data_IF_623746110825
#
_entry.id   IF_623746110825
#
_cell.length_a   1.000
_cell.length_b   1.000
_cell.length_c   1.000
_cell.angle_alpha   90.00
_cell.angle_beta   90.00
_cell.angle_gamma   90.00
#
_symmetry.space_group_name_H-M   'P 1'
#
loop_
_entity.id
_entity.type
_entity.pdbx_description
1 polymer ?
#
# COMPACT_ATOMS: atom_id res chain seq x y z
N UNK A 1 -9.96 -8.74 5.12
CA UNK A 1 -8.34 -8.50 5.61
C UNK A 1 -7.62 -9.02 4.27
N UNK A 2 -8.19 -9.60 3.63
CA UNK A 2 -6.79 -10.49 2.36
C UNK A 2 -6.83 -8.80 1.13
N UNK A 3 -8.14 -8.43 0.81
CA UNK A 3 -7.98 -7.92 -0.19
C UNK A 3 -7.20 -6.23 0.06
N UNK A 4 -6.63 -6.06 1.13
CA UNK A 4 -6.28 -4.32 1.37
C UNK A 4 -4.77 -4.90 1.53
N UNK A 5 -4.12 -6.29 1.95
CA UNK A 5 -2.92 -6.23 2.00
C UNK A 5 -2.54 -6.67 0.22
N UNK A 6 -3.45 -7.75 -0.39
CA UNK A 6 -3.21 -7.85 -2.04
C UNK A 6 -2.98 -7.17 -2.39
N UNK A 7 -3.48 -5.42 -2.25
CA UNK A 7 -4.14 -4.40 -3.21
C UNK A 7 -2.58 -3.67 -2.92
N UNK A 8 -1.89 -3.81 -1.30
CA UNK A 8 -0.75 -2.55 -0.75
C UNK A 8 0.64 -3.78 -1.68
N UNK A 9 0.45 -4.89 -1.52
CA UNK A 9 1.46 -5.65 -2.08
C UNK A 9 1.70 -5.62 -3.67
N UNK A 10 0.60 -5.60 -4.36
CA UNK A 10 0.51 -5.28 -6.05
C UNK A 10 1.21 -4.31 -6.43
N UNK A 11 0.75 -2.99 -5.23
CA UNK A 11 1.25 -1.64 -5.73
C UNK A 11 2.78 -1.49 -5.54
N UNK A 12 3.52 -2.40 -4.48
CA UNK A 12 4.49 -2.35 -3.64
C UNK A 12 5.64 -3.00 -4.79
N UNK A 13 5.25 -4.39 -5.27
CA UNK A 13 5.57 -5.38 -6.71
C UNK A 13 5.60 -4.67 -7.31
N UNK A 14 4.83 -3.63 -8.29
CA UNK A 14 5.00 -2.98 -9.27
C UNK A 14 5.48 -1.65 -9.46
N UNK A 15 5.81 -1.08 -8.07
CA UNK A 15 6.73 0.18 -7.86
C UNK A 15 8.25 -0.27 -8.44
N UNK A 16 8.43 -1.50 -7.37
CA UNK A 16 10.24 -2.31 -7.66
C UNK A 16 10.34 -2.61 -8.73
N UNK A 17 9.23 -3.33 -9.52
CA UNK A 17 9.51 -3.91 -11.31
C UNK A 17 9.73 -2.28 -11.77
N UNK A 18 9.18 -1.25 -11.75
CA UNK A 18 9.25 -0.12 -12.52
C UNK A 18 11.17 0.50 -11.97
N UNK A 19 11.03 0.28 -11.06
CA UNK A 19 12.40 1.18 -10.20
C UNK A 19 13.75 0.24 -10.14
N UNK A 20 13.29 -1.31 -11.05
CA UNK A 20 14.83 -1.90 -11.20
C UNK A 20 14.90 -1.68 -13.05
N UNK A 21 14.03 -1.58 -13.55
CA UNK A 21 13.83 -1.24 -15.30
C UNK A 21 14.58 0.17 -15.01
N UNK A 22 13.96 1.03 -14.49
CA UNK A 22 14.52 2.63 -14.68
C UNK A 22 15.89 2.21 -13.91
N UNK A 23 16.74 1.51 -13.48
CA UNK A 23 17.92 1.54 -13.17
C UNK A 23 19.08 0.70 -14.50
N UNK A 24 18.47 0.06 -15.36
CA UNK A 24 19.08 -0.83 -16.32
C UNK A 24 18.71 -0.16 -17.60
N UNK A 25 17.95 0.31 -17.87
CA UNK A 25 17.25 0.95 -19.29
C UNK A 25 17.04 2.67 -19.27
N UNK A 26 16.84 2.98 -18.30
CA UNK A 26 17.08 4.74 -18.11
C UNK A 26 15.73 4.82 -19.02
N UNK A 27 14.32 4.49 -18.61
CA UNK A 27 13.30 4.93 -19.86
C UNK A 27 12.77 6.27 -18.96
N UNK A 28 12.91 6.59 -18.01
CA UNK A 28 11.96 7.91 -17.64
C UNK A 28 13.20 9.13 -17.25
N UNK A 29 13.18 10.50 -17.26
CA UNK A 29 14.10 11.02 -16.97
C UNK A 29 13.59 11.22 -15.01
N UNK A 30 15.04 11.63 -14.75
CA UNK A 30 14.84 11.69 -13.24
C UNK A 30 13.74 12.66 -12.66
N UNK A 31 13.63 13.51 -13.18
CA UNK A 31 12.36 14.30 -12.73
C UNK A 31 11.31 13.30 -12.39
N UNK A 32 10.33 12.76 -13.92
CA UNK A 32 9.60 12.15 -13.66
C UNK A 32 9.66 11.04 -13.00
N UNK A 33 10.17 10.12 -13.09
CA UNK A 33 10.88 9.30 -12.20
C UNK A 33 10.78 9.21 -11.03
N UNK A 34 10.97 10.50 -10.01
CA UNK A 34 11.21 11.16 -8.62
C UNK A 34 9.48 11.27 -8.83
N UNK A 35 8.88 12.14 -9.25
CA UNK A 35 7.20 12.36 -9.31
C UNK A 35 6.58 11.10 -9.62
N UNK A 36 6.79 10.08 -9.82
CA UNK A 36 6.11 8.71 -9.94
C UNK A 36 6.53 8.10 -8.33
N UNK A 37 7.88 8.30 -8.23
CA UNK A 37 8.08 7.65 -6.96
C UNK A 37 7.03 8.13 -5.71
N UNK A 38 7.46 9.30 -5.57
CA UNK A 38 6.73 9.85 -4.79
C UNK A 38 5.31 9.55 -4.88
N UNK A 39 4.56 9.71 -5.66
CA UNK A 39 3.55 9.70 -6.32
C UNK A 39 3.00 8.06 -5.74
N UNK A 40 3.70 6.95 -5.92
CA UNK A 40 3.42 5.40 -5.80
C UNK A 40 3.82 5.38 -3.97
N UNK A 41 4.66 6.25 -3.65
CA UNK A 41 4.86 5.95 -2.02
C UNK A 41 3.53 6.52 -1.57
N UNK A 42 2.83 7.64 -1.92
CA UNK A 42 1.80 8.45 -1.34
C UNK A 42 0.55 7.23 -1.25
N UNK A 43 0.47 6.71 -2.77
CA UNK A 43 -1.06 5.73 -2.85
C UNK A 43 -0.70 4.59 -2.07
N UNK A 44 0.82 4.35 -1.82
CA UNK A 44 1.15 2.68 -1.07
C UNK A 44 0.32 3.63 0.59
N UNK A 45 0.94 4.63 0.98
CA UNK A 45 0.67 4.86 2.63
C UNK A 45 -1.05 5.59 2.79
N UNK A 46 -1.79 5.80 1.97
CA UNK A 46 -3.00 6.21 1.86
C UNK A 46 -3.69 4.47 1.75
N UNK A 47 -3.28 3.94 0.99
CA UNK A 47 -3.88 2.39 0.65
C UNK A 47 -3.51 1.37 2.07
N UNK A 48 -2.16 1.57 2.82
CA UNK A 48 -1.68 1.01 4.17
C UNK A 48 -2.56 1.48 5.62
N UNK A 49 -2.83 2.86 4.96
CA UNK A 49 -3.39 3.10 6.54
C UNK A 49 -5.28 3.27 6.19
N UNK A 50 -5.52 2.99 5.36
CA UNK A 50 -7.40 2.61 4.91
C UNK A 50 -7.18 1.25 5.68
N UNK A 51 -6.57 0.30 5.10
CA UNK A 51 -6.61 -1.09 5.49
C UNK A 51 -5.85 -1.23 6.82
N UNK A 52 -5.05 -0.58 7.78
CA UNK A 52 -4.48 -0.49 9.09
C UNK A 52 -5.97 -0.06 9.54
N UNK A 53 -6.95 0.96 9.75
CA UNK A 53 -8.34 1.28 9.76
C UNK A 53 -9.03 0.40 10.06
N UNK A 54 -9.71 -0.68 8.58
CA UNK A 54 -10.46 -1.45 8.40
C UNK A 54 -10.29 -2.56 8.96
N UNK A 55 -8.60 -3.09 9.63
CA UNK A 55 -8.06 -3.39 10.24
C UNK A 55 -8.70 -3.73 11.91
N UNK A 56 -8.43 -2.44 12.19
CA UNK A 56 -8.85 -2.03 13.76
C UNK A 56 -10.14 -2.19 13.89
N UNK A 57 -11.10 -1.50 13.14
CA UNK A 57 -12.29 -1.15 13.25
C UNK A 57 -12.75 -3.19 13.18
N UNK A 58 -12.39 -3.45 12.15
CA UNK A 58 -13.12 -5.37 12.31
C UNK A 58 -12.49 -6.10 13.32
N UNK A 59 -11.39 -6.10 13.75
CA UNK A 59 -10.69 -6.40 15.08
C UNK A 59 -11.54 -5.90 16.61
N UNK A 60 -11.93 -4.55 16.43
CA UNK A 60 -13.15 -3.78 17.60
C UNK A 60 -13.84 -4.80 17.29
N UNK A 61 -14.90 -5.05 16.08
CA UNK A 61 -16.51 -5.14 16.34
C UNK A 61 -16.02 -6.86 16.56
N UNK A 62 -15.20 -7.35 16.23
CA UNK A 62 -15.05 -8.56 16.60
C UNK A 62 -15.03 -9.09 18.25
N UNK A 63 -13.58 -8.14 18.91
CA UNK A 63 -14.01 -8.25 20.01
C UNK A 63 -15.32 -7.72 20.89
N UNK A 64 -15.96 -7.02 20.48
CA UNK A 64 -17.39 -6.93 21.00
C UNK A 64 -18.40 -8.04 20.55
N UNK A 65 -18.55 -8.61 19.32
CA UNK A 65 -19.57 -9.45 19.07
C UNK A 65 -18.64 -11.06 19.97
N UNK A 66 -17.40 -11.16 20.67
CA UNK A 66 -16.80 -12.34 21.28
C UNK A 66 -17.17 -11.98 22.77
N UNK A 67 -17.52 -10.55 22.80
CA UNK A 67 -18.12 -10.35 24.57
C UNK A 67 -16.92 -10.11 25.21
N UNK A 68 -15.84 -10.24 24.41
CA UNK A 68 -14.99 -9.37 25.66
C UNK A 68 -14.64 -8.18 26.01
N UNK A 69 -15.98 -7.19 25.11
CA UNK A 69 -15.53 -5.44 25.93
C UNK A 69 -17.27 -5.29 25.40
N UNK A 70 -17.93 -4.52 26.19
CA UNK A 70 -18.77 -3.83 26.10
C UNK A 70 -19.50 -3.33 25.17
#
# INVERSE_FOLDING_TARGET
>A
MRTGAIVCLTIFVLWVAIALLQLWFDLLSGEVFMKLTITAAALFAVVLGVALVVREYVDEKKMKDDGYID
#
